data_IF_634224141532
#
_entry.id   IF_634224141532
#
_cell.length_a   1.000
_cell.length_b   1.000
_cell.length_c   1.000
_cell.angle_alpha   90.00
_cell.angle_beta   90.00
_cell.angle_gamma   90.00
#
_symmetry.space_group_name_H-M   'P 1'
#
loop_
_entity.id
_entity.type
_entity.pdbx_description
1 polymer ?
#
# COMPACT_ATOMS: atom_id res chain seq x y z
N UNK A 1 -30.57 -30.90 7.98
CA UNK A 1 -30.34 -30.26 6.49
C UNK A 1 -30.76 -30.74 5.37
N UNK A 2 -31.79 -30.05 4.82
CA UNK A 2 -32.46 -30.74 3.36
C UNK A 2 -31.76 -30.30 2.39
N UNK A 3 -32.20 -31.54 1.45
CA UNK A 3 -31.56 -31.62 0.40
C UNK A 3 -32.08 -30.83 -0.78
N UNK A 4 -31.17 -29.99 -1.72
CA UNK A 4 -31.02 -29.14 -2.45
C UNK A 4 -32.72 -29.37 -3.01
N UNK A 5 -33.74 -28.63 -2.60
CA UNK A 5 -34.97 -28.63 -2.42
C UNK A 5 -35.29 -27.18 -3.23
N UNK A 6 -35.97 -26.68 -3.88
CA UNK A 6 -36.46 -25.08 -4.72
C UNK A 6 -36.88 -24.56 -3.56
N UNK A 7 -37.53 -25.39 -2.44
CA UNK A 7 -38.45 -24.07 -1.57
C UNK A 7 -37.95 -23.88 -0.29
N UNK A 8 -37.02 -23.85 0.03
CA UNK A 8 -36.81 -23.51 1.95
C UNK A 8 -37.23 -22.04 2.04
N UNK A 9 -37.90 -21.25 1.44
CA UNK A 9 -38.61 -20.31 1.77
C UNK A 9 -39.37 -19.53 0.19
N UNK A 10 -40.43 -18.73 0.42
CA UNK A 10 -41.00 -18.20 -0.71
C UNK A 10 -40.65 -16.96 -1.31
N UNK A 11 -40.32 -16.64 -2.15
CA UNK A 11 -39.34 -15.46 -2.91
C UNK A 11 -37.55 -15.42 -2.52
N UNK A 12 -37.08 -16.76 -1.99
CA UNK A 12 -35.52 -16.84 -2.27
C UNK A 12 -35.29 -16.45 -3.19
N UNK A 13 -33.83 -15.71 -3.40
CA UNK A 13 -33.46 -15.63 -5.03
C UNK A 13 -32.06 -16.40 -4.92
N UNK A 14 -32.21 -17.38 -5.65
CA UNK A 14 -30.47 -17.72 -5.69
C UNK A 14 -29.54 -17.08 -6.47
N UNK A 15 -28.72 -16.68 -4.67
CA UNK A 15 -27.13 -15.50 -5.44
C UNK A 15 -26.69 -15.85 -6.18
N UNK A 16 -26.28 -16.73 -6.29
CA UNK A 16 -25.44 -17.95 -7.50
C UNK A 16 -25.60 -17.73 -8.74
N UNK A 17 -27.05 -17.93 -9.54
CA UNK A 17 -27.37 -18.20 -10.49
C UNK A 17 -26.94 -17.71 -11.71
N UNK A 18 -26.04 -15.97 -11.35
CA UNK A 18 -25.81 -15.56 -12.43
C UNK A 18 -24.04 -14.62 -11.78
N UNK A 19 -23.34 -14.98 -12.53
CA UNK A 19 -22.02 -13.66 -12.20
C UNK A 19 -22.41 -12.17 -12.26
N UNK A 20 -23.96 -12.05 -12.32
CA UNK A 20 -23.92 -10.50 -12.53
C UNK A 20 -24.97 -9.88 -11.32
N UNK A 21 -24.91 -10.83 -10.66
CA UNK A 21 -25.29 -11.04 -9.42
C UNK A 21 -24.55 -10.82 -8.15
N UNK A 22 -25.07 -9.48 -7.11
CA UNK A 22 -24.28 -9.16 -6.53
C UNK A 22 -24.55 -9.10 -4.63
N UNK A 23 -24.01 -8.89 -3.71
CA UNK A 23 -24.67 -8.88 -2.53
C UNK A 23 -23.90 -7.95 -1.81
N UNK A 24 -24.56 -7.01 -1.26
CA UNK A 24 -24.11 -5.65 -0.48
C UNK A 24 -24.29 -6.20 1.13
N UNK A 25 -23.23 -5.94 1.76
CA UNK A 25 -23.71 -6.10 3.32
C UNK A 25 -22.66 -4.71 3.60
N UNK A 26 -23.49 -4.21 4.95
CA UNK A 26 -23.12 -2.98 5.42
C UNK A 26 -23.63 -3.10 6.82
N UNK A 27 -23.16 -2.00 7.95
CA UNK A 27 -23.82 -2.24 9.23
C UNK A 27 -22.94 -3.33 10.19
N UNK A 28 -21.80 -4.17 9.94
CA UNK A 28 -21.16 -5.55 10.69
C UNK A 28 -20.72 -4.90 11.55
N UNK A 29 -21.00 -5.10 12.77
CA UNK A 29 -20.02 -5.08 14.04
C UNK A 29 -19.74 -6.06 14.86
N UNK A 30 -18.40 -6.26 15.17
CA UNK A 30 -17.78 -7.63 15.86
C UNK A 30 -17.54 -7.11 17.09
N UNK A 31 -18.17 -7.48 17.82
CA UNK A 31 -17.41 -6.71 19.69
C UNK A 31 -17.29 -8.43 20.44
N UNK A 32 -16.87 -7.95 21.61
CA UNK A 32 -16.47 -8.94 22.37
C UNK A 32 -17.41 -8.65 23.71
N UNK A 33 -18.23 -9.72 23.81
CA UNK A 33 -19.94 -9.71 24.71
C UNK A 33 -20.34 -10.27 24.83
N UNK A 34 -21.57 -10.21 25.95
CA UNK A 34 -23.01 -11.20 26.20
C UNK A 34 -23.44 -10.59 25.55
N UNK A 35 -23.85 -9.26 25.34
CA UNK A 35 -24.79 -8.35 24.60
C UNK A 35 -24.48 -7.60 23.55
N UNK A 36 -25.04 -7.74 22.45
CA UNK A 36 -24.56 -6.50 21.28
C UNK A 36 -25.26 -5.09 21.81
N UNK A 37 -24.28 -4.48 21.50
CA UNK A 37 -24.28 -2.78 22.00
C UNK A 37 -25.08 -1.83 20.33
N UNK A 38 -25.58 -0.99 20.58
CA UNK A 38 -25.43 -0.40 19.68
C UNK A 38 -24.38 0.04 18.41
N UNK A 39 -25.39 0.03 17.16
CA UNK A 39 -23.93 0.48 16.41
C UNK A 39 -23.22 1.12 16.17
N UNK A 40 -22.46 1.51 16.06
CA UNK A 40 -21.26 2.30 16.32
C UNK A 40 -20.69 3.32 14.93
N UNK A 41 -21.35 4.04 14.96
CA UNK A 41 -20.64 4.88 13.40
C UNK A 41 -19.70 5.73 13.65
N UNK A 42 -18.54 4.80 13.05
CA UNK A 42 -17.26 5.98 12.89
C UNK A 42 -17.17 6.89 11.46
N UNK A 43 -16.87 7.84 11.27
CA UNK A 43 -16.34 8.57 9.80
C UNK A 43 -15.64 7.40 9.38
N UNK A 44 -15.57 7.63 8.00
CA UNK A 44 -14.53 6.67 7.22
C UNK A 44 -12.81 7.15 7.48
N UNK A 45 -13.02 8.20 7.64
CA UNK A 45 -11.31 8.76 7.68
C UNK A 45 -10.39 8.30 9.19
N UNK A 46 -11.76 8.14 10.34
CA UNK A 46 -11.51 7.42 11.67
C UNK A 46 -10.58 6.13 11.19
N UNK A 47 -11.38 5.79 10.83
CA UNK A 47 -11.73 3.97 10.29
C UNK A 47 -10.26 3.42 9.59
N UNK A 48 -10.32 4.74 8.17
CA UNK A 48 -8.78 4.89 7.44
C UNK A 48 -7.78 4.65 8.92
N UNK A 49 -7.52 5.76 9.41
CA UNK A 49 -6.43 5.97 9.99
C UNK A 49 -6.22 5.18 10.32
N UNK A 50 -7.03 4.06 11.36
CA UNK A 50 -7.06 2.73 12.25
C UNK A 50 -6.41 1.69 11.34
N UNK A 51 -7.06 1.74 9.95
CA UNK A 51 -6.62 0.69 9.20
C UNK A 51 -4.99 0.83 8.90
N UNK A 52 -4.24 2.00 8.37
CA UNK A 52 -3.08 2.65 7.82
C UNK A 52 -2.27 2.48 8.82
N UNK A 53 -2.46 2.26 10.12
CA UNK A 53 -1.55 1.92 11.29
C UNK A 53 -1.16 0.49 10.74
N UNK A 54 -1.26 -0.73 10.29
CA UNK A 54 -1.47 -2.12 9.85
C UNK A 54 -1.10 -1.71 8.80
N UNK A 55 -1.51 -1.49 7.62
CA UNK A 55 -1.16 -1.66 6.20
C UNK A 55 -1.20 -0.25 5.32
N UNK A 56 -0.23 -0.07 5.01
CA UNK A 56 -0.14 1.30 4.32
C UNK A 56 0.65 1.49 2.66
N UNK A 57 -0.06 2.16 2.05
CA UNK A 57 1.00 2.05 0.15
C UNK A 57 0.51 3.27 0.01
N UNK A 58 1.75 3.72 -0.74
CA UNK A 58 1.45 5.09 -1.75
C UNK A 58 0.80 5.66 -2.80
N UNK A 59 0.68 4.37 -3.36
CA UNK A 59 -0.53 4.19 -4.25
C UNK A 59 -2.00 4.55 -4.24
N UNK A 60 -2.35 5.25 -4.92
CA UNK A 60 -3.93 5.46 -4.97
C UNK A 60 -4.42 4.34 -4.29
N UNK A 61 -5.83 4.49 -3.98
CA UNK A 61 -6.67 3.43 -3.20
C UNK A 61 -7.27 2.49 -3.94
N UNK A 62 -7.41 2.33 -5.59
CA UNK A 62 -7.52 1.58 -6.46
C UNK A 62 -6.35 0.88 -7.33
N UNK A 63 -5.47 1.42 -6.51
CA UNK A 63 -3.93 1.06 -7.59
C UNK A 63 -3.21 -0.07 -7.01
N UNK A 64 -3.31 -1.24 -7.48
CA UNK A 64 -2.66 -2.23 -7.42
C UNK A 64 -0.68 -2.12 -6.94
N UNK A 65 -0.22 -2.37 -6.20
CA UNK A 65 0.85 -2.28 -5.47
C UNK A 65 1.87 -2.83 -6.76
N UNK A 66 2.66 -2.02 -7.34
CA UNK A 66 3.59 -2.52 -8.35
C UNK A 66 2.74 -2.30 -9.96
N UNK A 67 2.15 -1.09 -10.26
CA UNK A 67 1.44 -0.96 -11.09
C UNK A 67 2.72 0.50 -12.01
N UNK A 68 3.11 0.44 -12.84
CA UNK A 68 3.97 1.56 -13.41
C UNK A 68 3.59 2.44 -13.33
N UNK A 69 3.11 3.57 -12.52
CA UNK A 69 2.33 4.79 -12.10
C UNK A 69 3.17 5.63 -11.44
N UNK A 70 3.05 7.05 -11.81
CA UNK A 70 3.88 8.19 -10.84
C UNK A 70 2.99 8.74 -10.05
N UNK A 71 1.81 8.48 -10.52
CA UNK A 71 0.27 9.04 -9.17
C UNK A 71 0.70 8.04 -7.30
N UNK A 72 0.59 9.32 -6.65
CA UNK A 72 1.42 8.69 -5.17
C UNK A 72 2.41 8.97 -5.07
N UNK A 73 3.15 8.40 -6.08
CA UNK A 73 4.99 8.53 -5.62
C UNK A 73 5.93 9.59 -4.79
N UNK A 74 6.66 8.91 -3.91
CA UNK A 74 7.48 9.88 -3.48
C UNK A 74 8.48 10.02 -4.16
N UNK A 75 8.52 11.61 -4.51
CA UNK A 75 9.61 12.06 -4.80
C UNK A 75 10.92 12.97 -3.92
N UNK A 76 12.17 12.86 -4.13
CA UNK A 76 13.53 13.41 -3.50
C UNK A 76 14.62 14.05 -4.41
N UNK A 77 15.09 14.74 -3.88
CA UNK A 77 16.26 15.55 -4.90
C UNK A 77 17.63 14.14 -4.24
N UNK A 78 18.32 13.75 -5.10
CA UNK A 78 18.61 12.53 -5.01
C UNK A 78 20.54 12.70 -5.62
N UNK A 79 20.86 14.04 -5.75
CA UNK A 79 22.26 14.30 -6.76
C UNK A 79 23.22 14.50 -6.32
N UNK A 80 24.27 14.52 -6.69
CA UNK A 80 25.98 14.33 -6.10
C UNK A 80 25.79 13.10 -5.52
N UNK A 81 25.74 11.83 -5.87
CA UNK A 81 25.83 10.86 -5.17
C UNK A 81 25.69 9.65 -5.88
N UNK A 82 26.60 8.73 -6.06
CA UNK A 82 26.33 7.54 -6.11
C UNK A 82 25.45 6.20 -5.70
N UNK A 83 24.87 7.00 -4.81
CA UNK A 83 24.17 6.09 -3.58
C UNK A 83 22.54 6.84 -3.04
N UNK A 84 21.67 7.17 -4.42
CA UNK A 84 20.90 7.83 -4.01
C UNK A 84 19.95 7.52 -2.99
N UNK A 85 19.11 8.43 -2.19
CA UNK A 85 18.68 7.78 -0.84
C UNK A 85 17.62 8.80 -0.95
N UNK A 86 15.74 8.05 -0.96
CA UNK A 86 14.76 8.55 -0.59
C UNK A 86 13.91 8.17 0.40
N UNK A 87 13.37 9.38 1.30
CA UNK A 87 12.61 8.97 2.47
C UNK A 87 11.66 9.24 2.06
N UNK A 88 10.39 8.49 2.35
CA UNK A 88 8.76 8.19 1.91
C UNK A 88 8.57 8.06 3.27
N UNK A 89 7.31 9.25 3.78
CA UNK A 89 6.89 9.45 5.17
C UNK A 89 5.27 8.57 5.22
N UNK A 90 4.94 8.04 6.47
CA UNK A 90 3.84 7.60 6.51
C UNK A 90 2.64 8.06 6.66
N UNK A 91 1.59 8.21 6.53
CA UNK A 91 0.20 9.22 6.80
C UNK A 91 0.02 9.05 8.53
N UNK A 92 0.49 8.22 8.91
CA UNK A 92 0.20 7.45 10.06
C UNK A 92 0.74 7.00 11.40
N UNK A 93 1.08 7.47 12.44
CA UNK A 93 2.47 6.63 13.07
C UNK A 93 2.21 5.26 12.99
N UNK A 94 3.00 4.26 12.92
CA UNK A 94 2.95 2.47 12.50
C UNK A 94 2.65 2.26 13.63
N UNK A 95 1.99 0.72 14.01
CA UNK A 95 1.64 -0.11 15.34
C UNK A 95 3.31 -0.62 15.58
N UNK A 96 4.28 -0.96 14.54
CA UNK A 96 5.32 -1.52 15.06
C UNK A 96 6.55 -0.66 14.49
N UNK A 97 7.82 -0.37 14.79
CA UNK A 97 8.66 0.40 13.78
C UNK A 97 9.18 -0.94 13.10
N UNK A 98 9.48 -1.94 12.89
CA UNK A 98 9.66 -2.69 11.72
C UNK A 98 8.15 -3.35 11.20
N UNK A 99 8.42 -3.35 9.95
CA UNK A 99 6.97 -3.89 9.21
C UNK A 99 7.41 -5.40 9.19
N UNK A 100 6.17 -5.97 9.10
CA UNK A 100 6.25 -7.90 8.50
C UNK A 100 6.84 -7.86 7.75
N UNK A 101 6.55 -6.54 6.26
CA UNK A 101 6.95 -7.11 4.83
C UNK A 101 6.70 -5.40 5.01
N UNK A 102 7.87 -4.98 4.08
CA UNK A 102 7.75 -3.55 2.92
C UNK A 102 8.47 -3.99 1.68
N UNK A 103 7.74 -3.49 0.75
CA UNK A 103 8.45 -3.63 -0.75
C UNK A 103 8.12 -2.07 -1.59
N UNK A 104 9.27 -1.72 -1.87
CA UNK A 104 9.51 -0.73 -2.39
C UNK A 104 9.28 -1.02 -4.15
N UNK A 105 8.36 -0.22 -5.12
CA UNK A 105 8.82 -0.19 -6.09
C UNK A 105 9.25 0.67 -6.83
N UNK A 106 9.39 0.24 -8.34
CA UNK A 106 9.97 1.82 -9.33
C UNK A 106 8.61 2.31 -10.03
N UNK A 107 8.41 3.57 -9.64
CA UNK A 107 7.31 3.95 -10.38
C UNK A 107 7.20 4.07 -11.55
N UNK A 108 8.22 4.30 -12.29
CA UNK A 108 8.26 3.60 -14.21
C UNK A 108 7.93 2.65 -14.57
N UNK A 109 8.33 1.44 -13.65
CA UNK A 109 8.40 0.06 -14.52
C UNK A 109 7.42 -0.74 -13.68
N UNK A 110 7.43 -0.46 -12.79
CA UNK A 110 6.36 -0.60 -11.44
C UNK A 110 7.41 -2.06 -10.72
N UNK A 111 8.68 -2.41 -11.27
CA UNK A 111 9.49 -3.32 -10.61
C UNK A 111 9.34 -3.02 -8.82
N UNK A 112 9.59 -4.38 -8.37
CA UNK A 112 9.85 -4.43 -6.96
C UNK A 112 11.52 -3.94 -6.86
N UNK A 113 11.73 -3.70 -5.46
CA UNK A 113 13.00 -3.30 -5.31
C UNK A 113 13.96 -2.89 -5.69
N UNK A 114 13.18 -1.96 -6.47
CA UNK A 114 14.11 -1.10 -7.54
C UNK A 114 13.31 0.58 -7.36
N UNK A 115 14.36 1.79 -7.56
CA UNK A 115 13.90 3.37 -7.33
C UNK A 115 14.38 3.77 -8.66
N UNK A 116 13.23 4.20 -8.76
CA UNK A 116 13.52 5.56 -9.95
C UNK A 116 14.26 6.65 -9.94
N UNK A 117 15.13 6.96 -10.85
CA UNK A 117 15.63 8.04 -10.79
C UNK A 117 16.37 8.73 -12.36
N UNK A 118 15.76 10.08 -12.35
CA UNK A 118 16.14 10.70 -13.69
C UNK A 118 17.17 11.76 -13.31
N UNK A 119 18.05 11.58 -14.19
CA UNK A 119 19.12 12.64 -14.32
C UNK A 119 20.10 12.98 -15.48
N UNK A 120 20.02 14.25 -15.59
CA UNK A 120 20.40 14.64 -17.11
C UNK A 120 19.77 14.39 -18.30
N UNK A 121 18.15 14.18 -18.40
CA UNK A 121 17.53 13.87 -19.85
C UNK A 121 17.65 12.11 -19.60
N UNK A 122 17.72 11.25 -18.66
CA UNK A 122 18.57 9.97 -18.46
C UNK A 122 17.33 9.37 -17.61
N UNK A 123 16.37 8.47 -17.81
CA UNK A 123 16.49 7.58 -16.52
C UNK A 123 16.96 6.41 -16.20
N UNK A 124 16.86 6.45 -15.27
CA UNK A 124 17.77 4.83 -14.50
C UNK A 124 17.05 4.43 -13.42
N UNK A 125 17.53 2.90 -13.53
CA UNK A 125 17.10 2.44 -12.42
C UNK A 125 17.44 1.71 -11.43
N UNK A 126 17.72 1.89 -10.16
CA UNK A 126 18.63 1.29 -9.30
C UNK A 126 17.82 0.34 -8.65
N UNK A 127 18.60 -1.03 -8.53
CA UNK A 127 18.24 -1.97 -7.42
C UNK A 127 18.70 -1.08 -6.10
N UNK A 128 17.75 -1.79 -4.71
CA UNK A 128 17.74 -0.91 -3.47
C UNK A 128 18.99 -1.89 -2.72
N UNK A 129 19.66 -1.29 -2.02
CA UNK A 129 20.85 -1.54 -1.66
C UNK A 129 20.36 -1.91 0.27
N UNK A 130 20.28 -0.86 0.79
CA UNK A 130 19.55 -0.81 2.09
C UNK A 130 18.10 -0.09 2.14
N UNK A 131 17.45 -0.75 3.52
CA UNK A 131 15.82 0.02 3.61
C UNK A 131 15.82 -0.19 5.18
N UNK A 132 15.81 0.88 5.77
CA UNK A 132 15.81 1.37 7.23
C UNK A 132 14.64 2.30 7.17
N UNK A 133 13.68 2.11 8.35
CA UNK A 133 12.51 1.91 9.31
C UNK A 133 12.28 2.64 10.43
N UNK A 134 11.68 3.63 10.76
CA UNK A 134 10.76 4.34 12.03
C UNK A 134 9.47 4.22 11.91
N UNK A 135 8.46 4.26 12.83
CA UNK A 135 7.22 4.55 13.09
C UNK A 135 6.41 5.47 12.38
N UNK A 136 7.59 5.93 11.58
CA UNK A 136 7.04 7.27 10.87
C UNK A 136 7.22 7.68 9.18
N UNK A 137 8.44 6.54 9.31
CA UNK A 137 8.74 6.28 7.37
C UNK A 137 9.22 5.57 7.41
N UNK A 138 9.49 4.88 5.95
CA UNK A 138 10.92 4.26 5.39
C UNK A 138 11.83 5.11 4.47
N UNK A 139 13.09 4.56 4.50
CA UNK A 139 13.97 5.21 4.12
C UNK A 139 15.12 4.32 3.37
N UNK A 140 14.93 4.58 1.74
CA UNK A 140 15.88 3.69 1.17
C UNK A 140 16.69 4.05 0.37
N UNK A 141 17.86 3.06 0.10
CA UNK A 141 18.81 3.36 -0.44
C UNK A 141 19.39 3.01 -1.81
N UNK A 142 19.82 3.19 -2.51
CA UNK A 142 19.78 2.19 -4.13
C UNK A 142 21.33 2.28 -4.06
N UNK A 143 21.37 1.29 -4.72
CA UNK A 143 22.78 0.28 -4.81
C UNK A 143 24.08 1.23 -5.50
N UNK A 144 25.45 1.44 -6.02
CA UNK A 144 26.17 2.13 -6.25
C UNK A 144 25.82 1.11 -7.59
N UNK A 145 26.04 2.35 -8.79
CA UNK A 145 25.92 0.97 -10.02
C UNK A 145 27.14 1.77 -11.29
N UNK A 146 28.00 2.46 -10.39
CA UNK A 146 28.83 3.34 -10.89
C UNK A 146 28.67 4.59 -11.87
N UNK A 147 27.81 5.37 -11.64
CA UNK A 147 27.10 6.46 -12.14
C UNK A 147 27.16 7.68 -11.05
N UNK A 148 27.79 8.58 -11.13
CA UNK A 148 27.92 9.77 -10.30
C UNK A 148 26.28 10.69 -10.61
N UNK A 149 25.48 10.51 -9.88
CA UNK A 149 24.43 11.98 -10.12
C UNK A 149 25.06 13.06 -10.16
N UNK A 150 23.89 13.66 -11.13
CA UNK A 150 24.55 15.35 -11.18
C UNK A 150 23.63 16.12 -10.04
N UNK A 151 24.07 17.28 -9.61
CA UNK A 151 23.13 17.15 -8.75
C UNK A 151 21.37 17.82 -8.52
N UNK A 152 21.34 17.90 -9.67
CA UNK A 152 19.68 18.18 -9.70
C UNK A 152 19.17 16.75 -10.61
N UNK A 153 19.55 15.55 -9.97
CA UNK A 153 19.38 14.25 -10.13
C UNK A 153 17.71 14.37 -9.12
N UNK A 154 16.90 13.11 -9.57
CA UNK A 154 15.59 13.44 -8.58
C UNK A 154 14.94 12.07 -8.22
N UNK A 155 14.70 11.38 -7.62
CA UNK A 155 14.48 10.07 -7.45
C UNK A 155 12.70 10.00 -6.89
N UNK A 156 12.37 8.67 -7.40
CA UNK A 156 11.34 8.28 -7.40
C UNK A 156 11.05 6.62 -6.64
N UNK A 157 9.95 6.59 -5.99
CA UNK A 157 9.78 5.33 -5.44
C UNK A 157 8.28 5.04 -5.15
N UNK A 158 7.37 3.78 -5.18
CA UNK A 158 6.40 3.52 -4.17
C UNK A 158 6.47 2.46 -3.44
N UNK A 159 5.65 2.55 -2.30
CA UNK A 159 5.63 1.36 -1.26
C UNK A 159 4.65 0.40 -1.04
N UNK A 160 4.32 -0.62 -0.54
CA UNK A 160 3.71 -1.19 -0.27
C UNK A 160 4.10 -1.47 1.42
N UNK A 161 3.52 -1.45 2.98
CA UNK A 161 4.30 -1.52 3.80
C UNK A 161 3.23 -2.41 4.69
N UNK A 162 3.49 -3.75 5.24
CA UNK A 162 2.56 -4.33 5.95
C UNK A 162 2.96 -4.66 7.39
N UNK A 163 2.28 -3.98 9.19
CA UNK A 163 2.72 -3.90 10.20
C UNK A 163 2.07 -5.00 10.82
N UNK A 164 1.27 -5.85 10.25
CA UNK A 164 0.60 -7.19 10.88
C UNK A 164 1.64 -7.59 11.47
N UNK A 165 1.03 -9.01 12.36
CA UNK A 165 2.13 -9.43 13.74
C UNK A 165 2.13 -10.76 13.15
#
# INVERSE_FOLDING_TARGET
>A
WGTVGTNRATGVVNLADSTSNELYITGIQLEVGSTASGFEFEPFEAILRKCQRYYEKSYEYDTAPGTATFNGAYYDEVGGTNYPRIQAHYGVRKRTRVPTTITVYNPNTGTSGQMFVWDNGASRNYSLGNTAYTFTSVSTEGQNNGFNLNNRAWGAIHYAADFEL
#
